data_IF_997320183766
#
_entry.id   IF_997320183766
#
_cell.length_a   1.000
_cell.length_b   1.000
_cell.length_c   1.000
_cell.angle_alpha   90.00
_cell.angle_beta   90.00
_cell.angle_gamma   90.00
#
_symmetry.space_group_name_H-M   'P 1'
#
loop_
_entity.id
_entity.type
_entity.pdbx_description
1 polymer ?
#
# COMPACT_ATOMS: atom_id res chain seq x y z
N UNK A 1 -45.69 54.54 -2.86
CA UNK A 1 -44.33 54.73 -3.66
C UNK A 1 -43.27 53.75 -3.20
N UNK A 2 -42.37 54.56 -1.72
CA UNK A 2 -41.69 53.85 -1.07
C UNK A 2 -41.62 52.19 -0.59
N UNK A 3 -43.18 51.67 -0.46
CA UNK A 3 -43.33 50.53 0.38
C UNK A 3 -43.30 49.54 -0.48
N UNK A 4 -44.10 50.00 -1.96
CA UNK A 4 -43.63 48.71 -3.32
C UNK A 4 -42.32 48.67 -3.75
N UNK A 5 -41.73 50.11 -3.73
CA UNK A 5 -40.36 49.61 -4.53
C UNK A 5 -39.14 48.59 -3.99
N UNK A 6 -39.74 48.68 -2.10
CA UNK A 6 -39.50 47.88 -1.21
C UNK A 6 -39.75 46.35 -1.57
N UNK A 7 -40.63 46.18 -1.68
CA UNK A 7 -40.89 44.82 -1.43
C UNK A 7 -40.73 44.44 -2.87
N UNK A 8 -40.79 45.50 -4.36
CA UNK A 8 -40.01 45.02 -5.59
C UNK A 8 -38.53 44.40 -5.16
N UNK A 9 -38.08 45.42 -4.87
CA UNK A 9 -36.06 44.56 -4.54
C UNK A 9 -36.21 43.54 -3.35
N UNK A 10 -36.82 43.47 -2.59
CA UNK A 10 -36.93 41.81 -1.74
C UNK A 10 -37.40 41.06 -2.75
N UNK A 11 -37.98 41.08 -3.53
CA UNK A 11 -38.65 40.02 -4.36
C UNK A 11 -37.60 39.30 -5.09
N UNK A 12 -36.95 40.11 -5.77
CA UNK A 12 -35.55 40.38 -6.74
C UNK A 12 -34.67 40.22 -6.30
N UNK A 13 -34.28 40.02 -4.67
CA UNK A 13 -33.42 39.49 -4.24
C UNK A 13 -33.57 38.26 -3.57
N UNK A 14 -34.67 38.09 -3.21
CA UNK A 14 -35.07 36.60 -2.87
C UNK A 14 -35.37 35.95 -3.64
N UNK A 15 -35.56 35.81 -5.11
CA UNK A 15 -35.17 35.32 -6.45
C UNK A 15 -34.04 35.00 -6.80
N UNK A 16 -33.25 36.48 -6.71
CA UNK A 16 -31.63 35.69 -7.20
C UNK A 16 -31.28 34.96 -6.09
N UNK A 17 -31.67 34.92 -4.65
CA UNK A 17 -30.38 34.12 -4.01
C UNK A 17 -31.30 32.56 -4.19
N UNK A 18 -32.47 31.90 -4.69
CA UNK A 18 -32.63 31.21 -4.48
C UNK A 18 -32.39 30.58 -6.13
N UNK A 19 -32.31 31.60 -6.91
CA UNK A 19 -31.30 30.92 -8.36
C UNK A 19 -30.09 30.62 -7.99
N UNK A 20 -29.14 31.64 -7.17
CA UNK A 20 -28.17 30.98 -6.96
C UNK A 20 -27.71 29.73 -6.00
N UNK A 21 -28.68 29.26 -5.14
CA UNK A 21 -28.40 28.14 -4.31
C UNK A 21 -28.78 27.23 -5.43
N UNK A 22 -29.77 27.13 -5.97
CA UNK A 22 -30.39 26.30 -7.23
C UNK A 22 -28.74 25.88 -7.70
N UNK A 23 -27.85 26.72 -8.54
CA UNK A 23 -26.06 26.72 -8.76
C UNK A 23 -25.69 26.40 -8.12
N UNK A 24 -25.29 26.95 -6.76
CA UNK A 24 -24.62 26.23 -6.05
C UNK A 24 -24.31 24.08 -5.69
N UNK A 25 -25.78 24.02 -5.66
CA UNK A 25 -26.52 22.88 -5.23
C UNK A 25 -25.64 21.65 -6.88
N UNK A 26 -26.53 22.21 -7.94
CA UNK A 26 -25.97 21.92 -8.69
C UNK A 26 -24.19 21.90 -8.66
N UNK A 27 -23.62 23.10 -9.26
CA UNK A 27 -21.81 22.87 -9.00
C UNK A 27 -21.48 21.70 -7.95
N UNK A 28 -22.03 21.86 -6.92
CA UNK A 28 -21.67 21.09 -5.64
C UNK A 28 -21.47 19.09 -6.19
N UNK A 29 -22.96 19.12 -6.62
CA UNK A 29 -22.87 17.51 -7.44
C UNK A 29 -22.46 17.42 -8.73
N UNK A 30 -22.10 18.36 -9.73
CA UNK A 30 -20.86 18.06 -11.09
C UNK A 30 -19.68 17.63 -10.57
N UNK A 31 -19.07 18.46 -9.02
CA UNK A 31 -17.80 18.77 -8.97
C UNK A 31 -17.65 17.36 -8.29
N UNK A 32 -18.56 16.66 -7.13
CA UNK A 32 -19.07 15.41 -6.90
C UNK A 32 -18.54 13.97 -7.84
N UNK A 33 -19.37 14.25 -8.75
CA UNK A 33 -19.10 13.63 -9.96
C UNK A 33 -17.98 13.29 -10.60
N UNK A 34 -17.62 14.66 -10.97
CA UNK A 34 -15.81 15.10 -11.55
C UNK A 34 -14.95 14.20 -10.66
N UNK A 35 -14.93 14.52 -9.25
CA UNK A 35 -14.16 13.77 -8.30
C UNK A 35 -14.30 12.09 -8.31
N UNK A 36 -15.27 11.79 -8.65
CA UNK A 36 -15.23 10.27 -9.02
C UNK A 36 -14.96 9.59 -9.92
N UNK A 37 -14.56 10.40 -11.23
CA UNK A 37 -14.41 10.00 -12.41
C UNK A 37 -12.96 10.38 -12.48
N UNK A 38 -12.20 10.88 -11.38
CA UNK A 38 -10.60 11.67 -11.38
C UNK A 38 -10.27 10.38 -10.53
N UNK A 39 -11.14 9.82 -9.20
CA UNK A 39 -10.89 8.46 -8.45
C UNK A 39 -10.22 7.58 -9.39
N UNK A 40 -11.42 7.29 -10.57
CA UNK A 40 -11.38 5.75 -11.72
C UNK A 40 -10.23 6.34 -12.61
N UNK A 41 -10.25 7.56 -12.99
CA UNK A 41 -9.00 7.72 -13.73
C UNK A 41 -7.78 7.23 -12.84
N UNK A 42 -7.30 7.82 -12.12
CA UNK A 42 -6.06 7.71 -11.05
C UNK A 42 -6.16 5.77 -10.77
N UNK A 43 -7.24 5.51 -10.49
CA UNK A 43 -7.15 3.79 -10.12
C UNK A 43 -6.60 3.02 -11.72
N UNK A 44 -7.65 3.37 -12.48
CA UNK A 44 -6.70 2.97 -13.72
C UNK A 44 -5.55 2.75 -14.34
N UNK A 45 -4.84 4.27 -14.25
CA UNK A 45 -3.44 4.72 -14.40
C UNK A 45 -2.73 3.79 -13.50
N UNK A 46 -2.66 4.02 -12.12
CA UNK A 46 -1.95 2.84 -11.22
C UNK A 46 -1.85 1.48 -11.90
N UNK A 47 -3.21 0.85 -12.12
CA UNK A 47 -3.27 -0.59 -12.26
C UNK A 47 -1.89 -0.73 -13.75
N UNK A 48 -2.40 0.37 -14.75
CA UNK A 48 -1.42 0.29 -15.61
C UNK A 48 -0.14 0.04 -15.99
N UNK A 49 0.17 1.30 -14.74
CA UNK A 49 1.58 1.63 -14.38
C UNK A 49 2.18 0.37 -13.34
N UNK A 50 1.32 -0.53 -12.58
CA UNK A 50 1.66 -1.59 -11.84
C UNK A 50 1.47 -2.51 -12.55
N UNK A 51 0.95 -2.55 -13.64
CA UNK A 51 1.27 -3.72 -14.99
C UNK A 51 2.14 -3.58 -15.55
N UNK A 52 2.66 -2.81 -15.73
CA UNK A 52 4.20 -2.28 -16.34
C UNK A 52 5.06 -2.87 -15.59
N UNK A 53 5.28 -2.96 -14.18
CA UNK A 53 6.40 -3.14 -13.38
C UNK A 53 5.83 -4.89 -12.37
N UNK A 54 5.42 -5.94 -13.58
CA UNK A 54 4.64 -6.95 -13.40
C UNK A 54 6.26 -8.05 -13.29
N UNK A 55 7.31 -7.77 -13.89
CA UNK A 55 8.29 -8.69 -14.04
C UNK A 55 9.46 -7.78 -13.18
N UNK A 56 9.01 -6.81 -12.49
CA UNK A 56 10.02 -5.97 -11.33
C UNK A 56 9.88 -6.70 -9.96
N UNK A 57 11.02 -6.32 -9.62
CA UNK A 57 11.13 -6.22 -7.77
C UNK A 57 12.12 -5.95 -7.17
N UNK A 58 11.85 -5.25 -6.32
CA UNK A 58 12.72 -4.41 -5.24
C UNK A 58 13.74 -5.41 -4.42
N UNK A 59 14.76 -5.19 -4.21
CA UNK A 59 15.76 -5.82 -3.28
C UNK A 59 16.35 -5.03 -2.26
N UNK A 60 16.15 -5.28 -1.19
CA UNK A 60 16.83 -4.22 -0.12
C UNK A 60 18.13 -5.10 0.43
N UNK A 61 18.66 -3.92 1.30
CA UNK A 61 19.85 -4.46 2.15
C UNK A 61 21.52 -4.86 1.55
N UNK A 62 21.22 -4.45 0.27
CA UNK A 62 22.47 -4.63 -0.52
C UNK A 62 23.59 -3.96 -0.20
N UNK A 63 24.61 -3.93 0.38
CA UNK A 63 25.88 -2.91 0.75
C UNK A 63 26.01 -2.28 -0.83
N UNK A 64 25.95 -0.72 -0.54
CA UNK A 64 26.73 0.27 -1.59
C UNK A 64 28.12 -0.31 -1.86
N UNK A 65 28.22 -0.22 -2.97
CA UNK A 65 29.88 -0.41 -3.71
C UNK A 65 30.67 0.30 -4.78
N UNK A 66 31.35 1.23 -4.85
CA UNK A 66 32.00 1.44 -6.36
C UNK A 66 31.81 0.95 -7.42
N UNK A 67 31.82 1.38 -8.13
CA UNK A 67 31.66 0.46 -9.46
C UNK A 67 30.97 -1.17 -9.57
N UNK A 68 29.60 -0.83 -8.74
CA UNK A 68 28.81 -1.97 -8.61
C UNK A 68 28.37 -2.38 -9.98
N UNK A 69 28.40 -3.92 -10.28
CA UNK A 69 27.41 -4.40 -11.46
C UNK A 69 26.24 -4.91 -10.65
N UNK A 70 24.53 -3.85 -10.70
CA UNK A 70 23.34 -4.52 -10.34
C UNK A 70 23.21 -5.79 -10.72
N UNK A 71 23.63 -6.53 -12.18
CA UNK A 71 22.88 -7.48 -12.81
C UNK A 71 23.51 -8.64 -12.30
N UNK A 72 24.76 -8.11 -12.08
CA UNK A 72 25.82 -9.56 -10.91
C UNK A 72 25.14 -9.12 -9.92
N UNK A 73 25.07 -8.73 -9.06
CA UNK A 73 24.17 -8.77 -7.79
C UNK A 73 22.86 -9.41 -7.53
N UNK A 74 22.02 -9.38 -8.64
CA UNK A 74 20.73 -9.79 -9.01
C UNK A 74 21.12 -11.59 -9.51
N UNK A 75 22.04 -11.74 -9.94
CA UNK A 75 22.11 -13.03 -10.70
C UNK A 75 22.93 -13.82 -9.44
N UNK A 76 23.97 -13.43 -8.67
CA UNK A 76 24.44 -14.04 -7.67
C UNK A 76 22.80 -14.49 -6.49
N UNK A 77 22.43 -13.73 -6.11
CA UNK A 77 21.14 -13.68 -5.50
C UNK A 77 20.29 -14.45 -6.22
N UNK A 78 20.24 -14.91 -7.20
CA UNK A 78 19.40 -16.09 -7.47
C UNK A 78 20.30 -17.37 -7.40
N UNK A 79 21.20 -17.24 -8.04
CA UNK A 79 22.28 -18.57 -7.90
C UNK A 79 22.30 -19.23 -6.51
N UNK A 80 22.14 -18.09 -5.20
CA UNK A 80 21.97 -18.75 -4.03
C UNK A 80 20.60 -19.39 -3.67
N UNK A 81 19.80 -18.45 -4.21
CA UNK A 81 18.04 -19.30 -4.31
C UNK A 81 18.14 -20.77 -4.92
N UNK A 82 19.26 -21.02 -5.59
CA UNK A 82 19.01 -22.05 -6.36
C UNK A 82 18.16 -21.66 -7.72
N UNK A 83 17.96 -20.65 -8.51
CA UNK A 83 17.19 -20.50 -9.51
C UNK A 83 18.21 -20.70 -10.46
N UNK A 84 18.04 -21.15 -11.62
CA UNK A 84 19.03 -21.18 -13.27
C UNK A 84 18.24 -19.96 -13.40
N UNK A 85 19.34 -18.74 -13.08
CA UNK A 85 19.40 -17.51 -14.26
C UNK A 85 20.52 -16.94 -14.53
N UNK A 86 20.73 -16.15 -15.92
CA UNK A 86 22.28 -15.34 -15.39
C UNK A 86 21.53 -13.97 -15.98
N UNK A 87 22.63 -12.97 -16.08
CA UNK A 87 22.47 -11.61 -16.56
C UNK A 87 21.92 -11.55 -17.82
N UNK A 88 21.62 -12.62 -18.29
CA UNK A 88 20.81 -12.80 -19.79
C UNK A 88 19.38 -12.18 -19.41
N UNK A 89 19.01 -12.70 -18.18
CA UNK A 89 17.69 -12.51 -17.84
C UNK A 89 17.03 -11.66 -17.14
N UNK A 90 18.00 -10.97 -17.18
CA UNK A 90 17.36 -9.07 -15.94
C UNK A 90 17.54 -8.24 -17.89
N UNK A 91 16.38 -7.62 -17.96
CA UNK A 91 16.46 -6.88 -18.68
C UNK A 91 16.92 -5.53 -18.27
N UNK A 92 16.68 -4.94 -16.90
CA UNK A 92 17.18 -3.68 -16.56
C UNK A 92 17.54 -3.80 -15.27
N UNK A 93 18.70 -3.49 -14.60
CA UNK A 93 18.81 -3.32 -12.70
C UNK A 93 18.84 -2.04 -12.87
N UNK A 94 18.81 -1.88 -11.17
CA UNK A 94 19.59 -0.28 -10.98
C UNK A 94 19.66 0.03 -9.46
N UNK A 95 20.30 1.03 -8.68
CA UNK A 95 19.61 1.73 -7.26
C UNK A 95 18.84 2.86 -7.48
N UNK A 96 18.05 2.27 -6.91
CA UNK A 96 16.85 3.66 -7.11
C UNK A 96 16.57 4.43 -5.47
N UNK A 97 16.41 5.75 -5.28
CA UNK A 97 16.59 7.13 -4.30
C UNK A 97 17.96 7.32 -4.85
N UNK A 98 17.75 8.88 -4.16
CA UNK A 98 19.15 9.93 -3.72
C UNK A 98 20.00 9.12 -3.04
N UNK A 99 21.36 9.47 -3.72
CA UNK A 99 22.12 8.97 -3.45
C UNK A 99 22.70 9.52 -1.80
N UNK A 100 22.60 9.04 -0.95
CA UNK A 100 22.84 9.34 0.44
C UNK A 100 24.97 9.29 0.62
N UNK A 101 24.84 10.65 1.22
CA UNK A 101 26.36 10.48 2.05
C UNK A 101 26.62 8.84 2.69
N UNK A 102 27.97 8.69 2.56
CA UNK A 102 27.77 7.26 2.50
C UNK A 102 28.38 7.31 4.34
N UNK A 103 28.65 8.71 4.75
CA UNK A 103 29.22 8.43 6.65
C UNK A 103 27.57 8.28 7.35
N UNK A 104 26.40 8.84 7.26
CA UNK A 104 25.56 8.67 7.41
C UNK A 104 23.82 8.08 6.92
N UNK A 105 24.12 7.22 5.76
CA UNK A 105 23.40 5.93 5.43
C UNK A 105 23.27 4.72 6.26
N UNK A 106 22.34 4.73 6.85
CA UNK A 106 21.76 3.71 8.25
C UNK A 106 21.29 2.35 7.36
N UNK A 107 21.09 3.06 5.87
CA UNK A 107 20.57 1.55 5.23
C UNK A 107 20.96 2.38 3.26
N UNK A 108 21.28 0.90 2.88
CA UNK A 108 22.08 1.20 1.30
C UNK A 108 20.39 1.10 0.59
N UNK A 109 20.66 2.15 -0.59
CA UNK A 109 19.32 2.06 -1.48
C UNK A 109 19.20 0.95 -2.15
N UNK A 110 17.38 0.71 -2.36
CA UNK A 110 17.38 -0.58 -2.50
C UNK A 110 17.78 -0.41 -4.51
N UNK A 111 17.61 -2.27 -4.81
CA UNK A 111 17.63 -2.16 -6.26
C UNK A 111 16.77 -2.72 -6.50
N UNK A 112 15.88 -2.19 -8.07
CA UNK A 112 15.42 -2.31 -8.96
C UNK A 112 15.69 -3.14 -9.87
N UNK A 113 15.46 -4.50 -10.13
CA UNK A 113 15.65 -5.59 -10.95
C UNK A 113 14.57 -5.67 -11.80
N UNK A 114 14.18 -5.68 -13.54
CA UNK A 114 13.70 -5.87 -14.22
C UNK A 114 13.63 -7.23 -15.01
N UNK A 115 12.63 -8.48 -14.65
CA UNK A 115 13.15 -9.64 -15.67
C UNK A 115 12.89 -9.77 -17.17
N UNK A 116 13.54 -10.65 -17.89
CA UNK A 116 12.90 -10.59 -19.39
C UNK A 116 12.06 -11.31 -19.26
N UNK A 117 11.31 -12.27 -18.44
CA UNK A 117 10.39 -12.90 -17.77
C UNK A 117 9.46 -12.84 -16.66
N UNK A 118 8.43 -13.27 -16.60
CA UNK A 118 7.28 -13.26 -15.39
C UNK A 118 7.43 -14.58 -15.31
N UNK A 119 8.01 -15.71 -15.64
CA UNK A 119 8.01 -16.80 -15.33
C UNK A 119 9.93 -16.38 -14.00
N UNK A 120 10.71 -15.93 -14.51
CA UNK A 120 11.67 -15.91 -13.92
C UNK A 120 11.44 -14.81 -12.81
N UNK A 121 11.01 -13.79 -12.98
CA UNK A 121 10.47 -12.55 -11.33
C UNK A 121 9.53 -13.98 -10.53
N UNK A 122 8.64 -14.63 -11.08
CA UNK A 122 7.82 -16.02 -10.40
C UNK A 122 8.70 -16.65 -9.33
N UNK A 123 9.42 -17.43 -9.75
CA UNK A 123 10.77 -18.18 -9.23
C UNK A 123 11.54 -17.42 -8.05
N UNK A 124 12.06 -16.59 -8.95
CA UNK A 124 12.65 -15.09 -7.95
C UNK A 124 11.79 -15.10 -6.73
N UNK A 125 10.47 -14.90 -6.61
CA UNK A 125 9.71 -14.28 -5.43
C UNK A 125 9.54 -15.40 -4.93
N UNK A 126 9.17 -16.79 -5.57
CA UNK A 126 8.87 -17.62 -4.73
C UNK A 126 10.16 -18.64 -3.35
N UNK A 127 11.09 -18.53 -4.04
CA UNK A 127 12.58 -18.78 -3.23
C UNK A 127 13.10 -17.59 -2.26
N UNK A 128 12.70 -16.05 -2.27
CA UNK A 128 13.10 -14.99 -1.56
C UNK A 128 13.07 -15.60 0.20
N UNK A 129 12.51 -16.63 0.39
CA UNK A 129 12.72 -17.14 1.65
C UNK A 129 13.82 -17.20 2.28
N UNK A 130 15.21 -17.82 1.02
CA UNK A 130 16.09 -18.54 1.51
C UNK A 130 17.14 -17.01 2.05
N UNK A 131 16.88 -16.02 1.55
CA UNK A 131 17.38 -14.33 1.61
C UNK A 131 16.94 -14.20 3.57
N UNK A 132 15.95 -14.47 3.66
CA UNK A 132 15.91 -13.97 4.97
C UNK A 132 17.06 -14.17 6.57
N UNK A 133 17.75 -15.00 6.29
CA UNK A 133 18.82 -15.42 7.35
C UNK A 133 20.04 -15.65 6.63
N UNK A 134 20.23 -15.14 5.68
CA UNK A 134 21.20 -15.67 4.49
C UNK A 134 22.67 -14.74 4.91
N UNK A 135 22.57 -13.63 5.83
CA UNK A 135 23.42 -13.04 6.26
C UNK A 135 25.12 -13.47 6.92
N UNK A 136 24.83 -14.65 7.30
CA UNK A 136 25.94 -15.61 7.99
C UNK A 136 26.50 -16.27 7.43
N UNK A 137 26.08 -16.58 5.90
CA UNK A 137 26.57 -17.55 5.46
C UNK A 137 27.98 -17.07 4.55
N UNK A 138 28.49 -17.77 4.59
CA UNK A 138 30.12 -17.81 4.50
C UNK A 138 30.46 -17.61 2.70
N UNK A 139 29.53 -18.21 2.12
CA UNK A 139 29.55 -18.00 0.76
C UNK A 139 28.85 -17.35 -0.39
N UNK A 140 28.24 -16.21 0.75
CA UNK A 140 27.59 -14.92 0.08
C UNK A 140 28.41 -13.97 -0.36
N UNK A 141 28.66 -13.09 -0.95
CA UNK A 141 29.69 -11.76 -1.18
C UNK A 141 29.28 -10.63 -0.29
N UNK A 142 30.68 -9.83 0.54
CA UNK A 142 30.77 -8.84 0.91
C UNK A 142 29.61 -8.10 1.46
N UNK A 143 29.21 -7.45 0.16
CA UNK A 143 27.96 -6.12 -0.11
C UNK A 143 26.19 -7.11 0.48
N UNK A 144 26.42 -8.82 0.52
CA UNK A 144 25.33 -8.96 1.48
C UNK A 144 25.46 -9.28 2.66
N UNK A 145 26.20 -9.28 3.50
CA UNK A 145 26.14 -9.52 4.94
C UNK A 145 26.12 -8.78 5.65
N UNK A 146 26.15 -8.05 5.56
CA UNK A 146 25.86 -6.62 6.32
C UNK A 146 24.21 -6.33 6.74
N UNK A 147 23.56 -6.12 5.64
CA UNK A 147 21.98 -6.38 5.96
C UNK A 147 20.83 -7.07 5.37
N UNK A 148 19.60 -7.44 6.21
CA UNK A 148 18.82 -8.25 6.39
C UNK A 148 18.54 -8.13 4.32
N UNK A 149 18.60 -9.15 3.88
CA UNK A 149 17.81 -9.70 2.36
C UNK A 149 16.50 -9.13 2.37
N UNK A 150 15.92 -8.32 1.66
CA UNK A 150 14.21 -8.45 2.00
C UNK A 150 13.77 -7.97 -0.16
N UNK A 151 13.61 -9.47 -0.26
CA UNK A 151 12.81 -9.08 -1.74
C UNK A 151 11.26 -8.97 -1.70
N UNK A 152 11.05 -7.80 -2.16
CA UNK A 152 9.46 -7.82 -2.71
C UNK A 152 9.26 -7.03 -4.20
N UNK A 153 7.61 -7.43 -4.36
CA UNK A 153 6.86 -6.78 -5.63
C UNK A 153 7.61 -5.00 -5.67
N UNK A 154 8.07 -5.01 -7.13
CA UNK A 154 8.16 -3.40 -7.52
C UNK A 154 6.63 -2.43 -7.19
N UNK A 155 6.05 -2.52 -5.94
CA UNK A 155 4.66 -1.45 -6.16
C UNK A 155 4.78 -0.55 -6.62
N UNK A 156 4.00 0.28 -7.00
CA UNK A 156 3.48 1.79 -7.32
C UNK A 156 3.79 2.49 -5.77
N UNK A 157 3.92 3.71 -5.91
CA UNK A 157 4.13 4.71 -4.55
C UNK A 157 2.99 4.18 -3.78
N UNK A 158 1.75 4.22 -4.73
CA UNK A 158 0.19 4.62 -4.45
C UNK A 158 0.11 2.97 -3.21
N UNK A 159 0.52 2.25 -3.89
CA UNK A 159 0.56 0.53 -3.53
C UNK A 159 1.53 0.30 -2.63
N UNK A 160 2.68 0.88 -2.52
CA UNK A 160 3.35 1.15 -1.43
C UNK A 160 3.09 1.55 -0.34
N UNK A 161 2.57 2.74 -0.41
CA UNK A 161 1.77 3.28 1.10
C UNK A 161 0.77 2.20 1.36
N UNK A 162 -0.17 1.94 1.03
CA UNK A 162 -1.50 1.29 1.36
C UNK A 162 -0.91 -0.22 2.04
N UNK A 163 0.41 -0.88 1.38
CA UNK A 163 0.69 -1.86 1.93
C UNK A 163 1.62 -1.19 3.27
N UNK A 164 1.99 -0.12 3.17
CA UNK A 164 2.29 0.11 4.50
C UNK A 164 1.95 0.48 5.23
N UNK A 165 0.19 1.20 5.36
CA UNK A 165 -0.99 0.65 6.46
C UNK A 165 -0.99 -0.60 6.36
N UNK A 166 -1.52 -1.51 5.88
CA UNK A 166 -1.51 -2.78 6.19
C UNK A 166 -0.61 -3.24 6.85
N UNK A 167 0.71 -3.20 6.98
CA UNK A 167 1.49 -3.72 7.63
C UNK A 167 1.68 -3.04 9.13
N UNK A 168 1.50 -1.48 9.33
CA UNK A 168 0.81 -1.24 10.36
C UNK A 168 -0.50 -1.62 11.44
N UNK A 169 -1.56 -2.33 10.73
CA UNK A 169 -2.50 -2.89 11.19
C UNK A 169 -2.40 -4.10 11.21
N UNK A 170 -0.68 -5.06 11.02
CA UNK A 170 -0.34 -6.38 11.33
C UNK A 170 0.51 -5.94 12.40
N UNK A 171 1.38 -5.00 12.81
CA UNK A 171 1.65 -4.62 14.35
C UNK A 171 1.36 -4.33 15.47
N UNK A 172 0.03 -3.71 14.84
CA UNK A 172 -1.23 -3.39 15.88
C UNK A 172 -2.36 -4.81 16.14
N UNK A 173 -1.94 -5.48 15.51
CA UNK A 173 -2.73 -6.67 15.77
C UNK A 173 -3.91 -7.24 15.22
N UNK A 174 -3.80 -6.27 14.71
CA UNK A 174 -5.46 -5.75 14.06
C UNK A 174 -6.23 -6.68 13.10
N UNK A 175 -5.11 -7.25 12.01
CA UNK A 175 -5.17 -8.78 11.05
C UNK A 175 -4.12 -9.45 11.62
N UNK A 176 -4.29 -10.81 11.02
CA UNK A 176 -3.01 -11.84 10.59
C UNK A 176 -2.35 -11.50 10.49
N UNK A 177 -2.19 -11.35 9.07
CA UNK A 177 -1.40 -11.39 8.45
C UNK A 177 -1.31 -9.82 6.94
N UNK A 178 -0.52 -9.63 6.55
CA UNK A 178 0.03 -9.20 5.43
C UNK A 178 0.76 -9.16 4.80
N UNK A 179 0.41 -9.86 2.81
CA UNK A 179 1.89 -9.73 1.58
C UNK A 179 1.10 -9.40 0.94
N UNK A 180 2.05 -9.11 -0.27
CA UNK A 180 2.03 -8.78 -1.61
C UNK A 180 2.29 -9.47 -2.26
N UNK A 181 1.71 -9.77 -4.05
CA UNK A 181 2.07 -10.97 -4.68
C UNK A 181 1.44 -10.18 -6.11
N UNK A 182 2.51 -10.35 -7.24
CA UNK A 182 1.79 -9.57 -8.52
C UNK A 182 1.43 -8.61 -8.29
N UNK A 183 2.35 -7.24 -7.26
CA UNK A 183 1.50 -6.01 -7.77
C UNK A 183 0.63 -5.90 -6.74
N UNK A 184 -0.43 -7.09 -6.41
CA UNK A 184 -1.42 -7.14 -5.35
C UNK A 184 -1.30 -7.52 -3.92
N UNK A 185 -1.47 -6.57 -2.97
CA UNK A 185 -1.53 -6.48 -1.53
C UNK A 185 -3.20 -7.07 -0.88
N UNK A 186 -2.48 -8.46 0.24
CA UNK A 186 -3.04 -9.41 0.19
C UNK A 186 -3.28 -9.10 2.07
N UNK A 187 -4.51 -9.22 2.41
CA UNK A 187 -4.71 -9.05 3.79
C UNK A 187 -5.96 -10.18 4.58
N UNK A 188 -4.81 -10.87 5.51
CA UNK A 188 -5.86 -11.90 6.37
C UNK A 188 -6.29 -11.36 7.21
N UNK A 189 -7.47 -11.34 7.33
CA UNK A 189 -8.42 -10.97 8.67
C UNK A 189 -8.30 -12.27 9.53
N UNK A 190 -8.69 -10.87 11.27
CA UNK A 190 -9.07 -12.17 12.00
C UNK A 190 -9.63 -12.98 12.27
N UNK A 191 -10.69 -12.99 11.28
CA UNK A 191 -12.22 -14.26 10.90
C UNK A 191 -11.27 -15.23 9.86
N UNK A 192 -9.78 -14.69 9.50
CA UNK A 192 -9.41 -16.13 8.88
C UNK A 192 -9.45 -15.64 7.22
N UNK A 193 -10.74 -15.10 6.87
CA UNK A 193 -10.80 -14.33 5.19
C UNK A 193 -9.66 -13.64 4.77
N UNK A 194 -9.94 -13.90 3.26
CA UNK A 194 -8.39 -13.29 2.94
C UNK A 194 -8.96 -11.85 2.02
N UNK A 195 -8.68 -10.59 2.07
CA UNK A 195 -9.25 -9.86 1.16
C UNK A 195 -7.89 -9.14 0.87
N UNK A 196 -8.28 -8.52 -0.38
CA UNK A 196 -7.39 -8.08 -1.74
C UNK A 196 -7.82 -6.61 -1.66
N UNK A 197 -6.57 -5.99 -1.87
CA UNK A 197 -6.47 -4.45 -1.58
C UNK A 197 -5.79 -3.95 -2.55
N UNK A 198 -6.13 -3.56 -3.56
CA UNK A 198 -5.83 -2.50 -5.09
C UNK A 198 -5.90 -1.12 -5.03
N UNK A 199 -6.73 -0.73 -4.58
CA UNK A 199 -7.14 0.93 -4.30
C UNK A 199 -7.21 1.09 -2.71
N UNK A 200 -7.18 2.98 -2.61
CA UNK A 200 -7.30 3.18 -1.36
C UNK A 200 -8.98 3.07 -0.61
N UNK A 201 -10.09 2.89 -1.69
CA UNK A 201 -11.36 2.47 -1.21
C UNK A 201 -11.60 0.78 -0.69
N UNK A 202 -10.79 0.20 -1.43
CA UNK A 202 -10.40 -1.08 -1.04
C UNK A 202 -10.00 -1.26 0.65
N UNK A 203 -8.72 -0.42 1.00
CA UNK A 203 -8.09 -0.32 2.29
C UNK A 203 -8.87 0.32 3.46
N UNK A 204 -10.23 1.57 3.03
CA UNK A 204 -11.21 2.10 3.82
C UNK A 204 -12.21 0.96 4.29
N UNK A 205 -12.53 0.60 3.07
CA UNK A 205 -13.45 -0.71 3.74
C UNK A 205 -12.90 -1.88 4.81
N UNK A 206 -11.85 -2.17 4.12
CA UNK A 206 -11.08 -2.98 5.46
C UNK A 206 -10.86 -2.17 7.02
N UNK A 207 -10.46 -0.90 6.74
CA UNK A 207 -10.48 -0.20 7.90
C UNK A 207 -11.80 -0.26 8.80
N UNK A 208 -12.90 0.28 8.36
CA UNK A 208 -14.11 0.48 8.78
C UNK A 208 -14.71 -0.99 8.93
N UNK A 209 -14.19 -1.94 8.35
CA UNK A 209 -15.22 -3.22 8.77
C UNK A 209 -14.12 -4.01 10.05
N UNK A 210 -12.54 -3.29 10.33
CA UNK A 210 -12.29 -3.25 11.84
C UNK A 210 -12.81 -2.78 12.54
N UNK A 211 -13.19 -1.45 12.33
CA UNK A 211 -13.97 -0.47 13.61
C UNK A 211 -15.18 -1.08 13.93
N UNK A 212 -15.98 -1.38 13.20
CA UNK A 212 -17.47 -1.53 13.43
C UNK A 212 -16.97 -2.74 14.24
N UNK A 213 -16.10 -3.94 13.76
CA UNK A 213 -16.04 -5.19 14.77
C UNK A 213 -15.60 -4.75 16.26
N UNK A 214 -14.62 -4.19 16.36
CA UNK A 214 -14.29 -3.38 17.73
C UNK A 214 -15.03 -2.47 18.50
N UNK A 215 -16.30 -1.70 17.90
CA UNK A 215 -17.39 -1.67 18.41
C UNK A 215 -18.33 -2.07 18.96
N UNK A 216 -18.81 -3.10 18.37
CA UNK A 216 -19.53 -4.71 18.76
C UNK A 216 -19.05 -5.41 19.68
N UNK A 217 -17.97 -5.37 19.52
CA UNK A 217 -17.04 -5.83 20.80
C UNK A 217 -17.49 -5.29 22.66
N UNK A 218 -16.94 -4.03 22.16
CA UNK A 218 -17.04 -3.07 23.39
C UNK A 218 -18.53 -3.16 23.96
N UNK A 219 -19.60 -2.58 22.81
CA UNK A 219 -20.88 -2.79 23.39
C UNK A 219 -21.68 -4.19 24.56
N UNK A 220 -20.96 -5.79 23.58
CA UNK A 220 -21.23 -6.61 24.06
C UNK A 220 -20.64 -6.90 25.56
N UNK A 221 -19.67 -6.27 25.62
CA UNK A 221 -18.81 -6.22 27.03
C UNK A 221 -19.26 -5.79 28.19
N UNK A 222 -20.13 -4.22 27.89
CA UNK A 222 -20.92 -3.73 28.41
C UNK A 222 -21.84 -4.01 28.91
N UNK A 223 -22.47 -4.68 27.94
CA UNK A 223 -23.63 -5.12 28.41
C UNK A 223 -23.97 -6.16 29.41
N UNK A 224 -22.70 -7.05 28.90
CA UNK A 224 -22.60 -8.47 29.89
C UNK A 224 -22.46 -7.92 31.53
N UNK A 225 -21.31 -6.57 31.63
CA UNK A 225 -20.83 -6.20 32.83
C UNK A 225 -22.39 -5.70 33.59
N UNK A 226 -23.58 -5.00 32.54
CA UNK A 226 -24.72 -4.42 33.53
C UNK A 226 -25.82 -5.52 33.83
N UNK A 227 -25.77 -6.84 33.34
CA UNK A 227 -26.17 -8.25 33.64
C UNK A 227 -25.86 -8.57 34.51
N UNK A 228 -24.58 -8.71 35.37
CA UNK A 228 -24.27 -8.68 36.14
C UNK A 228 -24.32 -8.14 37.23
N UNK A 229 -24.60 -6.72 37.54
CA UNK A 229 -24.62 -5.59 38.40
C UNK A 229 -25.91 -5.91 38.76
N UNK A 230 -27.23 -6.15 38.08
CA UNK A 230 -28.38 -6.43 38.79
C UNK A 230 -28.69 -8.13 38.98
N UNK A 231 -28.01 -9.09 38.90
CA UNK A 231 -27.97 -10.20 39.68
C UNK A 231 -27.52 -9.83 41.58
N UNK A 232 -26.92 -8.82 41.29
CA UNK A 232 -26.41 -8.43 42.87
C UNK A 232 -26.67 -7.75 43.70
N UNK A 233 -28.08 -7.15 42.85
CA UNK A 233 -28.93 -5.80 43.80
C UNK A 233 -30.46 -6.73 44.64
N UNK A 234 -30.62 -7.72 44.02
CA UNK A 234 -31.68 -8.87 44.23
C UNK A 234 -31.66 -9.24 45.41
N UNK A 235 -30.52 -9.47 46.19
CA UNK A 235 -30.66 -10.44 47.69
C UNK A 235 -30.67 -9.56 48.67
#
# INVERSE_FOLDING_TARGET
MLPQMRQEIRDSVQHTIKTLNKKIDFLESELKDRDIIIDDILDKLDESEQYSRREAVRINGITEMSSESTDKIVADIGAYMGIDMSINDINRSHRVGNPKDYDNATRPRPIIARFKGYSVKRDFMKNRKKMKDSKSDPILPPCMKNHSIYINDDLTNKRALIDSKCRKLYKDKKIIRNWSMDGIIFVKTQSGNVILIRTERDYMKLEESLSLKITIKKSHLQNKDQDLTEVKSTD
#
